data_IF_905120565209
#
_entry.id   IF_905120565209
#
_cell.length_a   1.000
_cell.length_b   1.000
_cell.length_c   1.000
_cell.angle_alpha   90.00
_cell.angle_beta   90.00
_cell.angle_gamma   90.00
#
_symmetry.space_group_name_H-M   'P 1'
#
loop_
_entity.id
_entity.type
_entity.pdbx_description
1 polymer ?
#
# COMPACT_ATOMS: atom_id res chain seq x y z
N UNK A 1 4.31 -12.13 1.24
CA UNK A 1 3.31 -12.02 0.28
C UNK A 1 4.45 -12.08 -1.14
N UNK A 2 4.19 -12.64 -2.37
CA UNK A 2 4.58 -12.62 -3.91
C UNK A 2 4.56 -11.69 -4.42
N UNK A 3 5.43 -10.99 -4.85
CA UNK A 3 5.97 -9.31 -4.89
C UNK A 3 5.00 -9.08 -6.27
N UNK A 4 4.91 -10.40 -7.71
CA UNK A 4 3.83 -10.02 -8.62
C UNK A 4 2.80 -10.02 -8.24
N UNK A 5 2.43 -10.96 -6.69
CA UNK A 5 0.65 -10.80 -7.03
C UNK A 5 0.32 -9.56 -5.78
N UNK A 6 1.73 -8.50 -5.45
CA UNK A 6 0.88 -7.63 -4.67
C UNK A 6 0.86 -6.67 -6.17
N UNK A 7 1.70 -6.55 -6.96
CA UNK A 7 1.53 -5.41 -7.97
C UNK A 7 0.29 -5.83 -8.53
N UNK A 8 0.10 -7.33 -9.15
CA UNK A 8 -1.08 -7.19 -9.87
C UNK A 8 -2.06 -7.01 -9.28
N UNK A 9 -2.56 -7.07 -7.26
CA UNK A 9 -3.59 -6.81 -6.57
C UNK A 9 -3.48 -5.27 -6.80
N UNK A 10 -2.34 -4.33 -6.68
CA UNK A 10 -2.39 -2.92 -6.16
C UNK A 10 -3.03 -2.08 -8.12
N UNK A 11 -2.53 -2.81 -8.87
CA UNK A 11 -3.09 -2.39 -9.94
C UNK A 11 -4.31 -2.63 -10.69
N UNK A 12 -5.34 -3.53 -9.86
CA UNK A 12 -6.61 -4.38 -9.93
C UNK A 12 -7.07 -3.08 -8.93
N UNK A 13 -6.98 -2.97 -7.49
CA UNK A 13 -7.66 -1.99 -6.80
C UNK A 13 -7.65 -0.34 -7.33
N UNK A 14 -6.32 0.07 -8.35
CA UNK A 14 -6.37 1.06 -8.55
C UNK A 14 -7.29 1.65 -10.19
N UNK A 15 -7.83 0.38 -11.05
CA UNK A 15 -8.26 0.58 -12.19
C UNK A 15 -10.34 0.39 -11.37
N UNK A 16 -10.01 0.02 -9.94
CA UNK A 16 -11.75 0.13 -9.07
C UNK A 16 -11.50 1.87 -9.08
N UNK A 17 -10.52 2.45 -8.66
CA UNK A 17 -10.46 3.81 -8.52
C UNK A 17 -9.83 3.54 -6.36
N UNK A 18 -9.55 2.95 -6.08
CA UNK A 18 -9.15 2.99 -5.01
C UNK A 18 -7.72 3.56 -4.35
N UNK A 19 -7.90 4.78 -3.65
CA UNK A 19 -6.52 5.48 -3.42
C UNK A 19 -5.24 4.92 -2.78
N UNK A 20 -4.39 5.98 -2.92
CA UNK A 20 -3.26 5.68 -2.98
C UNK A 20 -3.34 5.35 -1.10
N UNK A 21 -4.21 6.38 -0.38
CA UNK A 21 -4.26 5.61 1.56
C UNK A 21 -5.00 4.78 1.68
N UNK A 22 -6.27 4.25 0.82
CA UNK A 22 -6.62 3.33 1.37
C UNK A 22 -5.60 1.66 0.72
N UNK A 23 -4.93 1.71 0.05
CA UNK A 23 -3.80 0.90 -0.83
C UNK A 23 -3.04 0.93 0.60
N UNK A 24 -2.45 1.67 1.07
CA UNK A 24 -1.98 1.60 2.71
C UNK A 24 -2.53 1.07 3.23
N UNK A 25 -3.58 1.34 4.01
CA UNK A 25 -4.10 0.78 4.57
C UNK A 25 -3.92 -0.75 4.52
N UNK A 26 -5.08 -1.76 3.07
CA UNK A 26 -5.16 -2.51 2.65
C UNK A 26 -3.61 -3.83 2.72
N UNK A 27 -2.18 -3.28 2.66
CA UNK A 27 -1.73 -3.75 2.50
C UNK A 27 -1.16 -3.80 3.77
N UNK A 28 -0.99 -2.72 4.78
CA UNK A 28 -0.69 -2.87 5.96
C UNK A 28 -1.22 -4.10 6.96
N UNK A 29 -3.08 -4.08 6.71
CA UNK A 29 -4.08 -5.12 7.43
C UNK A 29 -3.16 -6.51 6.84
N UNK A 30 -2.66 -6.38 5.69
CA UNK A 30 -1.86 -7.90 5.16
C UNK A 30 -1.03 -8.27 5.63
N UNK A 31 -0.29 -7.52 6.26
CA UNK A 31 0.94 -7.65 7.14
C UNK A 31 1.90 -7.20 6.56
N UNK A 32 2.04 -6.53 4.93
CA UNK A 32 2.74 -6.09 4.26
C UNK A 32 3.86 -4.73 4.95
N UNK A 33 4.96 -5.19 5.42
CA UNK A 33 5.65 -3.98 5.96
C UNK A 33 5.72 -2.51 5.15
N UNK A 34 5.65 -1.48 6.26
CA UNK A 34 5.98 -0.32 5.88
C UNK A 34 6.73 0.05 4.65
N UNK A 35 8.27 -0.58 5.12
CA UNK A 35 8.89 0.07 3.75
C UNK A 35 8.91 -1.37 2.58
N UNK A 36 7.74 -2.34 1.96
CA UNK A 36 7.12 -2.80 1.55
C UNK A 36 6.44 -2.12 0.49
N UNK A 37 5.25 -1.21 1.70
CA UNK A 37 3.94 -0.44 1.05
C UNK A 37 4.93 0.81 0.13
N UNK A 38 5.96 1.31 0.79
CA UNK A 38 6.43 2.90 0.77
C UNK A 38 7.06 2.17 -1.21
N UNK A 39 7.71 1.31 -1.10
CA UNK A 39 8.08 0.62 -2.44
C UNK A 39 7.32 0.44 -3.37
N UNK A 40 6.30 -0.37 -3.31
CA UNK A 40 5.09 -0.85 -3.87
C UNK A 40 4.11 0.42 -4.29
N UNK A 41 3.72 1.22 -3.90
CA UNK A 41 3.12 2.19 -4.19
C UNK A 41 4.02 3.39 -4.37
N UNK A 42 5.62 3.55 -4.72
CA UNK A 42 6.05 4.49 -4.92
C UNK A 42 5.84 6.06 -4.51
N UNK A 43 5.92 5.82 -3.10
CA UNK A 43 5.58 6.72 -1.83
C UNK A 43 6.65 7.11 -0.46
N UNK A 44 6.96 7.98 -0.31
CA UNK A 44 7.94 7.85 0.50
C UNK A 44 7.27 7.30 2.09
N UNK A 45 8.34 6.52 2.81
CA UNK A 45 7.83 5.92 4.13
C UNK A 45 7.42 7.03 4.98
N UNK A 46 7.47 8.04 5.37
CA UNK A 46 7.07 9.29 5.54
C UNK A 46 5.47 9.04 6.07
N UNK A 47 5.49 9.07 4.53
CA UNK A 47 3.65 9.71 4.27
C UNK A 47 3.31 8.15 4.60
N UNK A 48 3.49 7.03 4.26
CA UNK A 48 3.12 5.79 4.74
C UNK A 48 2.91 5.91 6.44
N UNK A 49 3.96 6.22 6.89
CA UNK A 49 3.58 6.73 8.78
C UNK A 49 2.66 7.51 9.19
N UNK A 50 2.90 8.58 7.91
CA UNK A 50 1.54 9.82 8.67
C UNK A 50 0.32 8.87 8.34
N UNK A 51 -0.05 8.50 7.34
CA UNK A 51 -1.20 7.74 7.00
C UNK A 51 -1.48 7.04 8.07
N UNK A 52 -0.78 5.78 8.27
CA UNK A 52 -1.13 5.06 9.75
C UNK A 52 -1.37 5.52 10.89
N UNK A 53 -0.79 6.36 11.05
CA UNK A 53 -0.52 7.53 12.16
C UNK A 53 -2.08 8.27 12.92
N UNK A 54 -3.05 8.80 12.21
CA UNK A 54 -3.99 9.26 11.66
C UNK A 54 -5.13 8.59 12.23
N UNK A 55 -5.09 7.34 12.48
CA UNK A 55 -6.13 6.66 12.98
C UNK A 55 -6.44 6.04 14.18
#
# INVERSE_FOLDING_TARGET
MDEEKVRYFIEAERKKGTSTEELIFILYDNGVPVYEISNFLDVSIRHVEEVLSDD
#
